data_IF_454099449039
#
_entry.id   IF_454099449039
#
_cell.length_a   1.000
_cell.length_b   1.000
_cell.length_c   1.000
_cell.angle_alpha   90.00
_cell.angle_beta   90.00
_cell.angle_gamma   90.00
#
_symmetry.space_group_name_H-M   'P 1'
#
loop_
_entity.id
_entity.type
_entity.pdbx_description
1 polymer ?
#
# COMPACT_ATOMS: atom_id res chain seq x y z
N UNK A 1 -7.67 -9.16 -19.43
CA UNK A 1 -7.57 -9.50 -18.94
C UNK A 1 -6.45 -8.74 -17.93
N UNK A 2 -6.19 -7.89 -17.55
CA UNK A 2 -4.79 -6.85 -17.32
C UNK A 2 -4.10 -7.35 -16.34
N UNK A 3 -2.77 -7.86 -16.57
CA UNK A 3 -1.91 -8.23 -15.54
C UNK A 3 -1.65 -7.32 -13.66
N UNK A 4 -2.01 -6.89 -13.91
CA UNK A 4 -2.21 -5.68 -12.34
C UNK A 4 -3.37 -5.65 -11.66
N UNK A 5 -4.68 -6.21 -11.85
CA UNK A 5 -5.68 -6.14 -11.31
C UNK A 5 -5.69 -7.23 -10.21
N UNK A 6 -4.89 -8.20 -10.24
CA UNK A 6 -4.84 -9.14 -9.07
C UNK A 6 -3.57 -8.71 -8.56
N UNK A 7 -3.32 -7.93 -7.17
CA UNK A 7 -2.25 -7.65 -6.69
C UNK A 7 -2.59 -6.61 -5.73
N UNK A 8 -2.50 -7.03 -4.01
CA UNK A 8 -2.92 -6.53 -2.89
C UNK A 8 -1.88 -5.55 -2.30
N UNK A 9 -1.48 -4.66 -1.40
CA UNK A 9 -0.65 -4.12 -0.87
C UNK A 9 -0.89 -4.78 0.45
N UNK A 10 -0.05 -5.87 1.27
CA UNK A 10 0.08 -6.08 2.41
C UNK A 10 1.39 -5.35 3.03
N UNK A 11 0.79 -3.90 4.12
CA UNK A 11 2.14 -3.46 4.94
C UNK A 11 2.18 -4.73 5.83
N UNK A 12 3.64 -4.54 5.96
CA UNK A 12 4.84 -5.61 6.27
C UNK A 12 4.53 -5.22 8.30
N UNK A 13 4.04 -4.19 9.00
CA UNK A 13 4.15 -3.97 10.01
C UNK A 13 2.60 -4.38 10.82
N UNK A 14 1.68 -4.59 9.86
CA UNK A 14 0.46 -4.80 10.50
C UNK A 14 -0.25 -5.81 9.93
N UNK A 15 0.15 -6.54 8.85
CA UNK A 15 -0.77 -7.27 7.97
C UNK A 15 -1.87 -6.88 7.04
N UNK A 16 -1.87 -5.50 7.14
CA UNK A 16 -3.33 -5.20 6.34
C UNK A 16 -3.00 -5.64 5.14
N UNK A 17 -3.97 -6.05 4.15
CA UNK A 17 -3.84 -5.96 2.82
C UNK A 17 -4.95 -5.35 2.32
N UNK A 18 -4.73 -4.35 1.20
CA UNK A 18 -5.52 -3.99 0.38
C UNK A 18 -5.04 -3.23 -1.18
N UNK A 19 -5.70 -2.73 -1.87
CA UNK A 19 -5.62 -2.20 -2.99
C UNK A 19 -4.58 -1.16 -2.95
N UNK A 20 -4.07 -0.20 -3.82
CA UNK A 20 -3.14 0.60 -4.21
C UNK A 20 -3.93 1.99 -3.43
N UNK A 21 -5.02 2.26 -3.84
CA UNK A 21 -6.22 3.06 -3.63
C UNK A 21 -6.68 2.89 -2.47
N UNK A 22 -6.70 2.17 -1.85
CA UNK A 22 -6.99 1.78 -0.37
C UNK A 22 -5.94 2.12 0.67
N UNK A 23 -4.77 2.82 -0.02
CA UNK A 23 -3.85 3.17 0.59
C UNK A 23 -4.40 5.06 0.84
N UNK A 24 -3.48 5.14 2.35
CA UNK A 24 -3.69 7.23 2.73
C UNK A 24 -2.34 7.65 2.51
N UNK A 25 -2.43 8.93 1.96
CA UNK A 25 -1.67 10.36 1.57
C UNK A 25 -0.88 10.09 3.00
N UNK A 26 0.93 9.76 3.41
CA UNK A 26 1.43 9.63 4.45
C UNK A 26 1.78 11.64 4.57
N UNK A 27 2.71 11.44 5.50
CA UNK A 27 3.30 12.77 5.71
C UNK A 27 4.24 13.34 4.49
N UNK A 28 3.53 14.49 4.11
CA UNK A 28 4.71 15.20 2.85
C UNK A 28 6.45 14.89 3.26
N UNK A 29 7.03 14.53 2.99
CA UNK A 29 8.77 14.93 3.33
C UNK A 29 9.06 15.75 2.28
N UNK A 30 9.44 17.14 3.47
CA UNK A 30 10.00 18.10 2.54
C UNK A 30 11.11 17.97 1.54
N UNK A 31 12.22 17.05 2.23
CA UNK A 31 13.26 16.50 0.95
C UNK A 31 13.27 15.95 -0.06
N UNK A 32 12.20 15.18 -0.10
CA UNK A 32 11.94 14.38 -1.60
C UNK A 32 10.68 15.30 -2.54
N UNK A 33 10.19 16.43 -1.69
CA UNK A 33 9.18 17.31 -2.16
C UNK A 33 7.77 16.24 -2.77
N UNK A 34 7.66 15.17 -2.06
CA UNK A 34 6.37 13.82 -2.63
C UNK A 34 5.97 13.64 -1.14
N UNK A 35 4.46 13.00 -1.21
CA UNK A 35 4.01 12.50 -0.41
C UNK A 35 3.52 10.97 -0.69
N UNK A 36 4.01 9.94 0.44
CA UNK A 36 4.28 9.05 0.31
C UNK A 36 3.26 8.00 0.80
N UNK A 37 2.55 7.01 0.24
CA UNK A 37 1.25 6.41 0.08
C UNK A 37 1.59 5.28 1.13
N UNK A 38 1.05 5.60 2.39
CA UNK A 38 1.04 4.45 3.98
C UNK A 38 0.03 3.46 4.22
N UNK A 39 -0.08 3.00 5.15
CA UNK A 39 -0.83 1.76 5.64
C UNK A 39 -1.80 2.85 6.42
N UNK A 40 -3.16 2.73 6.26
CA UNK A 40 -4.52 3.25 7.11
C UNK A 40 -4.31 2.56 8.06
N UNK A 41 -4.07 1.62 8.81
CA UNK A 41 -3.78 0.79 10.47
C UNK A 41 -2.90 1.33 11.01
N UNK A 42 -1.64 1.96 10.42
CA UNK A 42 -0.01 2.16 11.11
C UNK A 42 0.74 2.81 10.37
N UNK A 43 0.31 3.72 9.46
CA UNK A 43 1.08 4.91 8.99
C UNK A 43 2.13 4.53 8.00
N UNK A 44 2.61 2.99 7.76
CA UNK A 44 3.64 2.30 7.12
C UNK A 44 3.86 2.93 5.77
N UNK A 45 5.12 2.84 5.34
CA UNK A 45 5.15 3.33 3.91
C UNK A 45 6.22 1.89 3.46
N UNK A 46 5.96 0.68 3.71
CA UNK A 46 6.66 -0.75 4.04
C UNK A 46 5.48 -1.48 3.71
N UNK A 47 5.88 -2.03 2.25
CA UNK A 47 4.49 -3.19 1.55
C UNK A 47 4.98 -4.54 1.11
N UNK A 48 4.33 -5.63 1.10
CA UNK A 48 4.81 -6.51 -0.13
C UNK A 48 3.06 -6.42 -0.53
N UNK A 49 3.83 -6.47 -1.89
CA UNK A 49 3.08 -7.15 -3.27
C UNK A 49 2.74 -8.44 -3.42
N UNK A 50 1.22 -8.73 -2.95
CA UNK A 50 0.37 -10.10 -2.91
C UNK A 50 0.04 -10.36 -3.68
N UNK A 51 -0.19 -11.72 -4.88
CA UNK A 51 -1.53 -12.18 -5.26
C UNK A 51 -2.97 -12.09 -4.88
N UNK A 52 -3.74 -11.70 -4.99
CA UNK A 52 -5.30 -11.62 -4.71
C UNK A 52 -5.53 -13.20 -4.96
N UNK A 53 -5.95 -14.14 -3.48
CA UNK A 53 -6.31 -15.26 -3.68
C UNK A 53 -7.85 -15.04 -4.13
N UNK A 54 -8.19 -14.61 -5.42
CA UNK A 54 -9.60 -15.54 -5.73
C UNK A 54 -10.01 -16.11 -4.72
N UNK A 55 -11.46 -16.47 -4.31
CA UNK A 55 -11.66 -17.31 -3.33
C UNK A 55 -13.34 -17.30 -3.76
#
# INVERSE_FOLDING_TARGET
MSFYENKDWQCRRCRWAGQHNQLVAGKYDRKTGTTANVCPRCSCSVFNLIDKKEK
#
